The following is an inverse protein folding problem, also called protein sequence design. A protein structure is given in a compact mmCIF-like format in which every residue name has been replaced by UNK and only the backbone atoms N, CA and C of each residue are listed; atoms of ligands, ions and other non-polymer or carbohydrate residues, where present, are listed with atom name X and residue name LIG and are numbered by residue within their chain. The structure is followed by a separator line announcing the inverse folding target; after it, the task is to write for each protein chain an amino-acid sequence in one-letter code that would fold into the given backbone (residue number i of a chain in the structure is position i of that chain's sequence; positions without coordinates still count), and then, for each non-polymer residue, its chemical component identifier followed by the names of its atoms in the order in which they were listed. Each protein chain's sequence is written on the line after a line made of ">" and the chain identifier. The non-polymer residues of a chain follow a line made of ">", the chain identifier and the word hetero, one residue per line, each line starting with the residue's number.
data_IF_986078963238
#
_entry.id   IF_986078963238
#
_cell.length_a   1.000
_cell.length_b   1.000
_cell.length_c   1.000
_cell.angle_alpha   90.00
_cell.angle_beta   90.00
_cell.angle_gamma   90.00
#
_symmetry.space_group_name_H-M   'P 1'
#
loop_
_entity.id
_entity.type
_entity.pdbx_description
1 polymer ?
#
# COMPACT_ATOMS: atom_id res chain seq x y z
N UNK A 1 32.47 -17.69 -29.86
CA UNK A 1 31.85 -18.28 -28.86
C UNK A 1 30.19 -18.37 -28.50
N UNK A 2 29.87 -19.61 -28.47
CA UNK A 2 28.30 -19.43 -27.96
C UNK A 2 28.12 -19.22 -26.46
N UNK A 3 27.53 -18.52 -26.27
CA UNK A 3 27.19 -17.54 -25.10
C UNK A 3 26.92 -18.86 -24.07
N UNK A 4 27.23 -18.63 -22.79
CA UNK A 4 26.54 -19.44 -21.97
C UNK A 4 24.95 -19.23 -21.83
N UNK A 5 24.10 -20.35 -22.10
CA UNK A 5 22.51 -20.14 -21.52
C UNK A 5 22.49 -20.46 -19.97
N UNK A 6 22.05 -18.88 -20.14
CA UNK A 6 21.85 -18.50 -18.62
C UNK A 6 20.58 -19.47 -18.45
N UNK A 7 20.31 -20.38 -16.66
CA UNK A 7 18.96 -20.58 -16.33
C UNK A 7 17.50 -19.87 -16.07
N UNK A 8 17.92 -18.73 -15.75
CA UNK A 8 16.97 -17.54 -15.29
C UNK A 8 16.94 -16.57 -16.43
N UNK A 9 16.52 -15.52 -16.21
CA UNK A 9 16.36 -14.29 -16.79
C UNK A 9 16.63 -13.20 -16.27
N UNK A 10 17.07 -11.92 -16.77
CA UNK A 10 17.91 -10.85 -16.28
C UNK A 10 17.05 -9.39 -15.78
N UNK A 11 15.47 -9.50 -16.67
CA UNK A 11 14.68 -8.74 -16.17
C UNK A 11 13.50 -10.08 -16.33
N UNK A 12 12.60 -9.47 -15.63
CA UNK A 12 10.96 -10.23 -15.88
C UNK A 12 10.07 -8.87 -15.45
N UNK A 13 8.54 -9.07 -16.34
CA UNK A 13 7.75 -8.27 -16.50
C UNK A 13 6.63 -8.21 -14.65
N UNK A 14 7.11 -7.08 -14.16
CA UNK A 14 6.17 -7.07 -12.86
C UNK A 14 4.31 -6.40 -13.37
N UNK A 15 3.57 -7.08 -12.55
CA UNK A 15 1.99 -6.46 -12.92
C UNK A 15 2.13 -5.34 -12.32
N UNK A 16 1.43 -4.07 -13.23
CA UNK A 16 1.14 -2.36 -12.91
C UNK A 16 0.59 -2.32 -11.43
N UNK A 17 -0.54 -3.30 -11.39
CA UNK A 17 -1.62 -3.57 -10.05
C UNK A 17 -0.88 -4.46 -8.59
N UNK A 18 0.62 -4.78 -8.95
CA UNK A 18 0.96 -5.47 -7.91
C UNK A 18 1.09 -5.42 -6.61
N UNK A 19 1.19 -3.97 -6.15
CA UNK A 19 0.44 -3.59 -4.74
C UNK A 19 -0.85 -3.78 -4.77
N UNK A 20 -1.55 -3.62 -5.57
CA UNK A 20 -3.40 -3.72 -5.06
C UNK A 20 -3.55 -5.01 -5.08
N UNK A 21 -2.96 -6.13 -5.32
CA UNK A 21 -3.00 -7.27 -5.73
C UNK A 21 -3.39 -7.86 -3.84
N UNK A 22 -4.49 -8.89 -3.65
CA UNK A 22 -5.66 -9.10 -2.56
C UNK A 22 -4.23 -9.86 -1.75
N UNK A 23 -3.30 -10.63 -2.38
CA UNK A 23 -2.76 -11.75 -1.57
C UNK A 23 -1.13 -10.19 -0.89
N UNK A 24 -0.78 -9.89 -1.78
CA UNK A 24 0.01 -9.04 -1.78
C UNK A 24 -0.05 -7.80 -0.88
N UNK A 25 -1.39 -7.49 -0.52
CA UNK A 25 -1.84 -6.33 0.61
C UNK A 25 -2.40 -7.09 2.12
N UNK A 26 -3.33 -8.74 1.74
CA UNK A 26 -2.59 -9.43 2.92
C UNK A 26 -1.53 -9.90 3.93
N UNK A 27 -0.64 -9.52 2.97
CA UNK A 27 0.68 -10.00 3.45
C UNK A 27 1.26 -8.49 4.46
N UNK A 28 1.31 -7.62 3.52
CA UNK A 28 1.71 -6.29 3.72
C UNK A 28 1.14 -5.86 5.37
N UNK A 29 -0.36 -6.22 5.64
CA UNK A 29 -1.23 -5.82 6.62
C UNK A 29 -0.61 -6.43 7.81
N UNK A 30 -0.51 -8.29 7.35
CA UNK A 30 0.25 -8.81 8.81
C UNK A 30 1.39 -8.51 9.14
N UNK A 31 2.38 -8.37 8.02
CA UNK A 31 4.08 -8.50 8.49
C UNK A 31 4.50 -6.97 8.10
N UNK A 32 3.81 -6.13 8.01
CA UNK A 32 4.07 -4.67 7.61
C UNK A 32 4.50 -4.21 6.17
N UNK A 33 4.82 -2.92 6.23
CA UNK A 33 5.51 -2.23 4.82
C UNK A 33 6.74 -2.89 4.27
N UNK A 34 8.01 -3.41 4.87
CA UNK A 34 8.64 -4.18 4.68
C UNK A 34 8.26 -5.29 3.53
N UNK A 35 7.10 -5.97 3.34
CA UNK A 35 6.36 -7.28 2.92
C UNK A 35 6.87 -7.13 1.51
N UNK A 36 6.33 -5.78 1.05
CA UNK A 36 6.59 -5.64 -0.68
C UNK A 36 8.31 -5.69 -1.15
N UNK A 37 8.56 -5.09 -0.48
CA UNK A 37 10.22 -5.12 -1.04
C UNK A 37 10.71 -6.67 -1.02
N UNK A 38 10.53 -6.95 0.18
CA UNK A 38 10.86 -8.87 0.61
C UNK A 38 10.00 -9.70 -0.76
N UNK A 39 9.09 -9.98 -0.94
CA UNK A 39 7.99 -10.37 -1.97
C UNK A 39 8.92 -9.88 -3.52
N UNK A 40 8.97 -8.76 -4.03
CA UNK A 40 9.82 -8.27 -4.88
C UNK A 40 11.23 -8.73 -5.15
N UNK A 41 11.83 -8.54 -3.95
CA UNK A 41 12.94 -9.09 -3.68
C UNK A 41 13.19 -11.10 -4.30
N UNK A 42 11.95 -11.64 -3.68
CA UNK A 42 12.07 -13.17 -4.10
C UNK A 42 12.13 -13.42 -5.30
N UNK A 43 11.09 -12.72 -6.05
CA UNK A 43 10.44 -12.55 -7.07
C UNK A 43 11.85 -12.43 -8.19
N UNK A 44 12.64 -11.49 -8.14
CA UNK A 44 13.89 -10.95 -8.49
C UNK A 44 14.54 -12.58 -8.41
N UNK A 45 15.00 -13.17 -6.87
CA UNK A 45 15.84 -14.30 -6.66
C UNK A 45 15.60 -15.44 -7.70
N UNK A 46 14.03 -15.94 -7.92
CA UNK A 46 13.96 -16.98 -8.11
C UNK A 46 14.09 -16.65 -9.39
N UNK A 47 13.57 -15.55 -10.12
CA UNK A 47 13.97 -15.34 -12.03
C UNK A 47 15.19 -15.37 -12.35
N UNK A 48 15.94 -14.73 -11.17
CA UNK A 48 17.77 -14.53 -11.76
C UNK A 48 18.27 -15.87 -11.63
N UNK A 49 17.45 -16.62 -11.24
CA UNK A 49 18.53 -17.87 -10.86
C UNK A 49 17.99 -19.15 -12.06
N UNK A 50 17.14 -19.75 -11.02
CA UNK A 50 16.06 -21.05 -11.20
C UNK A 50 15.33 -20.61 -12.29
N UNK A 51 14.85 -19.48 -12.45
CA UNK A 51 13.75 -18.98 -13.55
C UNK A 51 12.26 -19.13 -12.76
N UNK A 52 11.84 -20.30 -12.35
CA UNK A 52 10.22 -20.81 -11.96
C UNK A 52 9.81 -21.16 -11.07
N UNK A 53 10.94 -21.06 -10.05
CA UNK A 53 11.43 -21.76 -8.38
C UNK A 53 13.02 -20.94 -7.43
N UNK A 54 12.73 -20.96 -6.17
CA UNK A 54 13.80 -20.88 -5.59
C UNK A 54 13.36 -22.16 -4.27
N UNK A 55 15.18 -22.68 -3.96
CA UNK A 55 14.83 -23.33 -3.00
C UNK A 55 15.04 -22.30 -1.48
N UNK A 56 13.52 -22.99 -1.00
CA UNK A 56 14.15 -22.39 0.74
C UNK A 56 14.57 -22.85 1.69
N UNK A 57 15.94 -22.42 2.15
CA UNK A 57 17.04 -22.51 2.66
C UNK A 57 17.22 -22.14 4.18
N UNK A 58 18.07 -22.45 5.10
CA UNK A 58 18.77 -21.50 6.26
C UNK A 58 18.79 -20.38 5.68
N UNK A 59 19.71 -20.46 4.49
CA UNK A 59 20.64 -18.88 4.27
C UNK A 59 19.77 -17.92 3.38
N UNK A 60 18.89 -18.36 2.65
CA UNK A 60 17.76 -17.64 2.01
C UNK A 60 17.11 -15.88 2.76
N UNK A 61 16.42 -15.72 4.17
CA UNK A 61 16.16 -15.50 4.76
C UNK A 61 17.40 -14.22 5.22
N UNK A 62 18.40 -14.65 5.60
CA UNK A 62 19.95 -13.95 5.23
C UNK A 62 20.25 -13.25 4.21
N UNK A 63 20.18 -13.42 3.23
CA UNK A 63 20.22 -12.98 2.30
C UNK A 63 19.46 -11.90 1.42
N UNK A 64 18.37 -12.57 1.45
CA UNK A 64 16.80 -11.27 1.33
C UNK A 64 17.15 -9.93 2.25
N UNK A 65 16.93 -10.28 3.90
CA UNK A 65 17.36 -9.37 5.03
C UNK A 65 18.27 -8.28 5.04
N UNK A 66 19.93 -8.87 4.32
CA UNK A 66 20.79 -8.00 4.04
C UNK A 66 20.37 -7.22 3.07
N UNK A 67 19.98 -7.65 1.63
CA UNK A 67 19.52 -7.10 0.42
C UNK A 67 18.42 -5.55 0.84
N UNK A 68 17.57 -6.33 1.48
CA UNK A 68 16.46 -5.35 1.47
C UNK A 68 16.76 -4.44 3.21
N UNK A 69 17.59 -4.45 3.82
CA UNK A 69 17.79 -3.85 4.86
C UNK A 69 16.50 -3.96 6.14
N UNK A 70 16.62 -5.47 6.16
CA UNK A 70 15.53 -5.86 6.95
C UNK A 70 15.94 -7.07 8.19
N UNK A 71 14.80 -7.70 9.03
CA UNK A 71 15.84 -8.45 9.61
C UNK A 71 15.12 -10.25 9.40
N UNK A 72 15.98 -11.43 9.74
CA UNK A 72 15.80 -12.58 8.53
C UNK A 72 13.99 -12.94 9.18
N UNK A 73 13.99 -12.94 10.79
CA UNK A 73 12.43 -12.95 11.37
C UNK A 73 11.33 -12.59 10.57
N UNK A 74 11.42 -11.51 10.08
CA UNK A 74 10.77 -10.42 9.07
C UNK A 74 10.33 -11.17 7.99
N UNK A 75 11.39 -11.20 7.11
CA UNK A 75 11.94 -12.39 5.95
C UNK A 75 11.18 -13.95 6.16
N UNK A 76 10.72 -14.49 7.04
CA UNK A 76 10.54 -15.77 7.34
C UNK A 76 8.68 -15.43 8.01
N UNK A 77 8.36 -14.57 8.22
CA UNK A 77 7.18 -14.22 9.00
C UNK A 77 6.29 -13.76 7.46
N UNK A 78 6.96 -13.14 6.48
CA UNK A 78 6.10 -12.82 5.19
C UNK A 78 6.37 -14.10 4.40
N UNK A 79 7.49 -15.05 4.38
CA UNK A 79 7.31 -16.25 3.68
C UNK A 79 6.05 -17.04 3.86
N UNK A 80 5.79 -17.25 5.12
CA UNK A 80 5.07 -18.08 5.90
C UNK A 80 3.66 -17.60 5.74
N UNK A 81 3.32 -16.07 5.67
CA UNK A 81 2.07 -15.67 5.47
C UNK A 81 2.24 -15.58 4.01
N UNK A 82 3.22 -15.50 3.28
CA UNK A 82 2.64 -15.48 1.38
C UNK A 82 2.20 -17.15 0.82
N UNK A 83 3.00 -18.25 1.50
CA UNK A 83 2.27 -19.48 1.35
C UNK A 83 0.70 -19.84 1.83
N UNK A 84 0.56 -18.90 3.05
CA UNK A 84 -0.56 -18.93 3.86
C UNK A 84 -1.92 -18.48 2.31
N UNK A 85 -1.86 -17.54 2.39
CA UNK A 85 -2.31 -16.39 1.32
C UNK A 85 -2.50 -17.10 -0.57
N UNK A 86 -1.92 -17.89 -0.39
CA UNK A 86 -1.58 -18.88 -1.40
C UNK A 86 -1.01 -17.78 -2.51
N UNK A 87 -0.02 -16.79 -2.50
CA UNK A 87 0.78 -16.03 -2.81
C UNK A 87 2.15 -17.04 -3.66
N UNK A 88 2.77 -17.99 -2.51
CA UNK A 88 3.36 -18.99 -3.31
C UNK A 88 2.89 -20.51 -2.76
N UNK A 89 2.95 -21.61 -3.35
CA UNK A 89 2.37 -22.89 -3.42
C UNK A 89 2.71 -23.70 -2.74
N UNK A 90 1.33 -23.75 -1.63
CA UNK A 90 1.70 -24.66 0.03
C UNK A 90 1.97 -26.17 -0.38
N UNK A 91 1.72 -26.83 -1.69
CA UNK A 91 2.16 -27.98 -1.79
C UNK A 91 3.53 -28.24 -1.63
N UNK A 92 3.91 -27.14 -2.65
CA UNK A 92 5.01 -27.39 -3.14
C UNK A 92 6.03 -26.95 -1.73
N UNK A 93 5.87 -25.92 -1.20
CA UNK A 93 6.67 -25.52 0.15
C UNK A 93 6.57 -26.43 1.03
N UNK A 94 5.45 -26.90 1.00
CA UNK A 94 5.46 -27.89 2.76
C UNK A 94 6.32 -29.52 1.92
N UNK A 95 6.50 -30.06 0.58
CA UNK A 95 6.43 -31.13 0.14
C UNK A 95 8.46 -30.66 -0.21
N UNK A 96 8.56 -29.96 -1.17
CA UNK A 96 10.05 -29.91 -1.57
C UNK A 96 10.69 -28.61 -1.14
N UNK A 97 10.11 -27.81 0.10
CA UNK A 97 10.79 -26.28 0.88
C UNK A 97 11.14 -25.65 -0.61
N UNK A 98 10.29 -25.57 -1.43
CA UNK A 98 10.59 -24.29 -2.56
C UNK A 98 9.51 -23.15 -2.45
N UNK A 99 9.90 -22.21 -3.08
CA UNK A 99 8.90 -20.98 -3.63
C UNK A 99 8.46 -21.18 -4.50
N UNK A 100 7.25 -21.58 -5.14
CA UNK A 100 7.07 -21.35 -6.59
C UNK A 100 5.26 -20.98 -6.58
N UNK A 101 4.92 -20.65 -7.56
CA UNK A 101 3.60 -20.30 -7.87
C UNK A 101 3.33 -20.31 -9.29
N UNK A 102 1.94 -20.72 -9.55
CA UNK A 102 1.11 -21.26 -11.18
C UNK A 102 1.39 -19.34 -12.07
N UNK A 103 1.69 -17.87 -10.84
CA UNK A 103 2.01 -16.90 -11.98
C UNK A 103 3.14 -16.51 -12.08
N UNK A 104 4.32 -17.27 -11.49
CA UNK A 104 5.39 -17.24 -11.68
C UNK A 104 6.24 -18.03 -12.28
N UNK A 105 5.33 -19.36 -12.81
CA UNK A 105 6.26 -20.10 -13.72
C UNK A 105 5.18 -20.03 -15.50
N UNK A 106 4.45 -19.33 -15.02
CA UNK A 106 3.57 -19.05 -16.66
C UNK A 106 4.53 -17.93 -16.91
N UNK A 107 4.68 -16.41 -15.95
CA UNK A 107 5.84 -15.41 -16.87
C UNK A 107 6.87 -16.55 -17.04
N UNK A 108 7.77 -17.14 -16.62
CA UNK A 108 9.11 -17.28 -16.70
C UNK A 108 9.21 -18.28 -18.47
N UNK A 109 7.75 -19.37 -18.29
CA UNK A 109 7.34 -19.96 -19.64
C UNK A 109 7.28 -19.49 -20.50
N UNK A 110 6.73 -17.87 -20.74
CA UNK A 110 6.40 -16.76 -21.53
C UNK A 110 8.05 -15.90 -21.69
N UNK A 111 8.51 -15.58 -20.84
CA UNK A 111 9.85 -15.02 -20.82
C UNK A 111 10.73 -16.09 -21.70
N UNK A 112 10.44 -16.90 -21.65
CA UNK A 112 11.63 -18.00 -22.39
C UNK A 112 11.22 -18.91 -23.40
N UNK A 113 10.26 -18.59 -23.74
CA UNK A 113 9.26 -19.46 -25.10
C UNK A 113 10.11 -19.51 -26.20
N UNK A 114 11.22 -18.23 -26.57
CA UNK A 114 12.16 -18.10 -27.37
C UNK A 114 13.87 -19.06 -27.25
N UNK A 115 13.89 -19.53 -25.88
CA UNK A 115 15.35 -20.36 -25.87
C UNK A 115 14.62 -21.36 -26.09
N UNK A 116 15.50 -22.71 -26.52
CA UNK A 116 15.87 -24.18 -26.81
C UNK A 116 16.40 -24.71 -25.84
N UNK A 117 16.18 -25.46 -25.28
CA UNK A 117 16.70 -26.18 -24.23
C UNK A 117 16.56 -26.26 -22.73
N UNK A 118 15.74 -25.65 -22.38
CA UNK A 118 15.58 -25.49 -20.71
C UNK A 118 14.33 -26.64 -20.24
N UNK A 119 14.61 -27.08 -19.25
CA UNK A 119 14.23 -28.04 -18.90
C UNK A 119 13.46 -28.20 -17.58
N UNK A 120 12.47 -28.42 -17.08
CA UNK A 120 11.93 -28.52 -16.02
C UNK A 120 11.71 -29.87 -15.31
N UNK A 121 11.88 -29.45 -14.03
CA UNK A 121 11.75 -30.32 -13.03
C UNK A 121 10.13 -30.83 -12.61
N UNK A 122 9.12 -32.19 -13.62
CA UNK A 122 8.04 -32.01 -13.06
C UNK A 122 7.38 -32.04 -12.12
N UNK A 123 8.03 -32.40 -10.74
CA UNK A 123 8.16 -32.64 -9.46
C UNK A 123 7.30 -31.09 -8.83
N UNK A 124 8.20 -30.07 -9.54
CA UNK A 124 7.88 -28.27 -8.91
C UNK A 124 7.16 -27.39 -10.17
N UNK A 125 6.07 -28.66 -10.68
CA UNK A 125 5.20 -27.47 -11.44
C UNK A 125 3.79 -27.64 -10.60
N UNK A 126 3.45 -25.95 -10.68
CA UNK A 126 2.21 -26.61 -10.01
C UNK A 126 0.89 -27.16 -11.16
N UNK A 127 0.10 -27.75 -10.31
CA UNK A 127 -0.28 -28.63 -11.20
C UNK A 127 -1.73 -28.18 -11.17
N UNK A 128 -2.13 -27.65 -12.41
CA UNK A 128 -3.49 -27.08 -12.62
C UNK A 128 -4.45 -27.79 -12.59
N UNK A 129 -5.54 -28.19 -11.36
CA UNK A 129 -6.52 -28.42 -11.26
C UNK A 129 -7.42 -27.64 -12.48
N UNK A 130 -7.94 -28.21 -13.41
CA UNK A 130 -8.68 -27.49 -14.74
C UNK A 130 -9.50 -26.85 -14.16
N UNK A 131 -10.10 -25.78 -14.61
CA UNK A 131 -11.10 -24.71 -15.68
C UNK A 131 -11.08 -25.87 -17.20
N UNK A 132 -12.03 -26.34 -17.94
CA UNK A 132 -10.78 -27.09 -19.26
C UNK A 132 -10.90 -25.96 -19.99
N UNK A 133 -10.47 -25.23 -20.28
CA UNK A 133 -10.05 -24.67 -21.59
C UNK A 133 -8.22 -24.96 -22.33
N UNK A 134 -8.30 -26.66 -23.06
CA UNK A 134 -7.58 -26.75 -23.85
C UNK A 134 -6.15 -26.25 -24.07
N UNK A 135 -5.13 -26.52 -23.66
CA UNK A 135 -3.95 -25.75 -23.69
C UNK A 135 -2.82 -27.03 -23.72
N UNK A 136 -2.39 -27.42 -24.98
CA UNK A 136 -1.71 -28.72 -25.53
C UNK A 136 -0.43 -28.98 -24.99
N UNK A 137 -0.65 -29.63 -23.86
CA UNK A 137 0.72 -30.31 -23.09
C UNK A 137 1.57 -31.34 -24.31
N UNK A 138 2.86 -30.36 -24.16
CA UNK A 138 3.59 -30.94 -25.03
C UNK A 138 4.51 -31.69 -24.33
N UNK A 139 4.19 -33.35 -23.95
CA UNK A 139 5.80 -34.04 -23.42
C UNK A 139 6.05 -34.74 -24.60
N UNK A 140 7.58 -34.93 -24.74
CA UNK A 140 8.15 -34.84 -25.54
C UNK A 140 8.47 -36.25 -26.32
N UNK A 141 8.82 -36.29 -27.76
CA UNK A 141 9.81 -37.20 -28.23
C UNK A 141 11.17 -36.97 -29.00
N UNK A 142 11.65 -37.71 -28.89
CA UNK A 142 13.54 -37.95 -28.72
C UNK A 142 13.80 -39.00 -30.62
N UNK A 143 14.81 -37.77 -31.28
CA UNK A 143 15.53 -38.19 -32.58
C UNK A 143 15.22 -39.65 -32.70
N UNK A 144 15.10 -40.35 -34.27
CA UNK A 144 15.88 -40.93 -35.02
C UNK A 144 15.29 -40.68 -36.33
N UNK A 145 15.65 -40.46 -37.46
CA UNK A 145 15.74 -40.79 -38.89
C UNK A 145 14.55 -41.79 -39.46
N UNK A 146 13.99 -41.45 -40.48
CA UNK A 146 13.54 -42.27 -41.55
C UNK A 146 13.20 -40.90 -42.42
N UNK A 147 13.55 -41.37 -43.85
CA UNK A 147 13.44 -39.89 -45.12
C UNK A 147 12.03 -40.98 -45.73
N UNK A 148 11.41 -40.05 -46.18
CA UNK A 148 10.51 -40.05 -47.89
C UNK A 148 9.98 -38.28 -47.98
N UNK A 149 10.41 -38.23 -49.22
CA UNK A 149 10.48 -36.80 -50.06
C UNK A 149 8.78 -37.14 -50.59
N UNK A 150 8.12 -35.52 -51.28
CA UNK A 150 7.98 -35.40 -52.22
C UNK A 150 7.46 -34.18 -51.93
N UNK A 151 8.55 -33.12 -53.15
CA UNK A 151 8.28 -31.26 -53.48
C UNK A 151 6.80 -31.34 -54.06
N UNK A 152 6.16 -30.11 -54.24
CA UNK A 152 7.14 -28.98 -54.96
C UNK A 152 6.24 -27.71 -54.24
N UNK A 153 6.61 -26.75 -53.51
CA UNK A 153 7.02 -25.31 -54.12
C UNK A 153 5.90 -24.43 -54.68
N UNK A 154 6.11 -23.17 -54.73
CA UNK A 154 6.01 -22.18 -53.78
C UNK A 154 5.86 -20.69 -53.59
N UNK A 155 6.46 -19.44 -52.53
CA UNK A 155 5.83 -18.47 -52.60
C UNK A 155 4.66 -17.66 -52.69
N UNK A 156 5.27 -16.73 -51.32
CA UNK A 156 5.92 -15.71 -51.50
C UNK A 156 6.34 -15.16 -50.15
N UNK A 157 7.77 -14.60 -49.47
CA UNK A 157 7.89 -13.74 -48.34
C UNK A 157 8.05 -12.55 -48.72
N UNK A 158 7.38 -11.55 -48.35
CA UNK A 158 7.78 -10.05 -48.41
C UNK A 158 7.43 -9.16 -47.28
N UNK A 159 8.55 -9.23 -46.32
CA UNK A 159 9.34 -7.81 -45.20
C UNK A 159 8.11 -7.14 -44.55
N UNK A 160 8.41 -6.31 -43.59
CA UNK A 160 8.32 -5.37 -42.69
C UNK A 160 8.29 -3.55 -43.69
N UNK A 161 7.21 -3.24 -43.40
CA UNK A 161 7.14 -1.51 -43.02
C UNK A 161 6.61 -1.21 -41.98
N UNK A 162 7.06 -0.64 -40.93
CA UNK A 162 6.66 0.63 -40.46
C UNK A 162 5.89 1.70 -40.83
N UNK A 163 5.16 1.95 -40.29
CA UNK A 163 4.44 3.60 -40.60
C UNK A 163 3.93 3.57 -39.44
N UNK A 164 4.02 4.70 -38.35
CA UNK A 164 3.15 5.45 -37.25
C UNK A 164 2.25 6.41 -37.81
N UNK A 165 1.28 6.04 -37.00
CA UNK A 165 0.13 7.25 -37.10
C UNK A 165 -0.42 7.65 -36.01
N UNK A 166 0.22 9.26 -35.50
CA UNK A 166 -0.13 10.23 -34.54
C UNK A 166 -2.11 10.22 -35.37
N UNK A 167 -2.34 10.01 -34.50
CA UNK A 167 -4.08 10.80 -34.32
C UNK A 167 -4.48 11.68 -32.83
N UNK A 168 -4.69 13.05 -33.40
CA UNK A 168 -4.70 13.60 -31.97
C UNK A 168 -6.20 13.94 -32.16
N UNK A 169 -6.78 13.50 -31.09
CA UNK A 169 -8.20 13.65 -30.60
C UNK A 169 -8.41 14.21 -28.81
N UNK A 170 -9.07 15.59 -29.06
CA UNK A 170 -9.47 16.66 -28.32
C UNK A 170 -9.82 16.27 -26.79
N UNK A 171 -9.68 16.75 -25.93
CA UNK A 171 -10.38 16.56 -24.64
C UNK A 171 -11.50 17.29 -24.53
N UNK A 172 -12.65 16.95 -24.00
CA UNK A 172 -13.77 17.45 -23.51
C UNK A 172 -13.89 16.50 -21.98
N UNK A 173 -14.23 17.59 -20.98
CA UNK A 173 -14.51 16.92 -19.53
C UNK A 173 -16.48 16.35 -19.83
N UNK A 174 -15.71 15.06 -18.81
CA UNK A 174 -16.71 14.45 -18.34
C UNK A 174 -17.61 15.59 -17.22
N UNK A 175 -18.89 15.42 -17.02
CA UNK A 175 -20.25 15.70 -15.93
C UNK A 175 -19.51 15.34 -14.60
N UNK A 176 -20.34 15.83 -13.30
CA UNK A 176 -19.93 15.42 -12.23
C UNK A 176 -20.77 14.68 -11.83
N UNK A 177 -20.45 13.37 -11.31
CA UNK A 177 -20.69 12.05 -11.01
C UNK A 177 -20.31 12.02 -9.22
N UNK A 178 -21.04 11.74 -8.28
CA UNK A 178 -20.75 11.58 -7.20
C UNK A 178 -20.09 10.80 -6.66
N UNK A 179 -19.73 10.83 -5.27
CA UNK A 179 -18.87 10.12 -4.40
C UNK A 179 -19.40 8.82 -4.47
N UNK A 180 -18.46 7.99 -4.53
CA UNK A 180 -18.18 6.15 -4.27
C UNK A 180 -16.58 5.45 -4.66
N UNK A 181 -16.20 6.06 -3.71
CA UNK A 181 -15.00 6.95 -3.50
C UNK A 181 -14.20 4.93 -2.89
N UNK A 182 -13.37 4.33 -4.19
CA UNK A 182 -12.87 3.14 -3.92
C UNK A 182 -11.82 2.95 -2.49
N UNK A 183 -11.96 2.24 -1.59
CA UNK A 183 -11.09 2.11 -0.27
C UNK A 183 -9.76 1.83 -0.66
N UNK A 184 -9.06 1.46 -1.36
CA UNK A 184 -8.46 0.55 -1.80
C UNK A 184 -6.82 1.05 -1.91
N UNK A 185 -7.10 2.40 -1.94
CA UNK A 185 -5.12 3.00 -1.77
C UNK A 185 -4.64 3.45 -0.42
N UNK A 186 -5.33 3.74 0.31
CA UNK A 186 -4.90 4.38 1.41
C UNK A 186 -4.41 3.33 2.76
N UNK A 187 -4.42 2.30 2.41
CA UNK A 187 -4.08 1.36 3.26
C UNK A 187 -2.63 1.22 3.89
N UNK A 188 -1.60 1.73 2.81
CA UNK A 188 -0.11 1.32 2.68
C UNK A 188 0.62 2.45 3.70
N UNK A 189 -0.02 3.49 4.13
CA UNK A 189 0.73 4.61 5.20
C UNK A 189 -0.26 4.84 5.92
N UNK A 190 -1.06 4.21 6.13
CA UNK A 190 -2.19 4.22 7.72
C UNK A 190 -1.98 3.78 8.49
N UNK A 191 -1.80 4.43 10.07
CA UNK A 191 -1.21 4.09 11.33
C UNK A 191 -2.57 3.76 11.74
N UNK A 192 -1.87 3.37 13.07
CA UNK A 192 -3.57 3.64 14.08
C UNK A 192 -3.76 5.27 14.36
N UNK A 193 -4.71 5.55 14.81
CA UNK A 193 -5.40 7.15 15.10
C UNK A 193 -4.52 7.51 16.18
N UNK A 194 -4.06 6.64 16.63
CA UNK A 194 -2.66 6.97 17.92
C UNK A 194 -1.43 6.98 18.00
N UNK A 195 -0.87 6.21 16.74
CA UNK A 195 0.52 6.10 16.38
C UNK A 195 0.71 7.39 15.00
N UNK A 196 -0.70 7.58 14.50
CA UNK A 196 -0.35 8.75 14.05
C UNK A 196 -0.53 10.18 14.78
N UNK A 197 -1.41 10.02 15.73
CA UNK A 197 -1.00 11.82 16.35
C UNK A 197 0.16 11.58 17.26
N UNK A 198 0.69 10.14 17.67
CA UNK A 198 2.06 10.48 18.17
C UNK A 198 2.97 11.05 17.46
N UNK A 199 3.18 10.47 16.31
CA UNK A 199 3.78 11.10 14.66
C UNK A 199 3.56 12.30 14.67
N UNK A 200 2.56 12.97 14.82
CA UNK A 200 2.52 14.34 14.60
C UNK A 200 2.66 15.07 14.87
N UNK A 201 2.46 14.88 16.47
CA UNK A 201 3.22 15.43 17.94
C UNK A 201 4.62 15.52 18.07
N UNK A 202 5.05 14.65 17.48
CA UNK A 202 6.75 14.40 17.42
C UNK A 202 7.03 15.32 16.36
N UNK A 203 6.62 15.40 15.20
CA UNK A 203 7.10 16.18 14.03
C UNK A 203 7.53 18.02 14.67
N UNK A 204 8.16 18.19 15.18
CA UNK A 204 8.78 19.18 15.75
C UNK A 204 9.11 20.36 14.21
N UNK A 205 9.49 19.78 13.37
CA UNK A 205 9.87 20.76 12.37
C UNK A 205 8.89 21.29 11.71
N UNK A 206 8.01 20.24 11.53
CA UNK A 206 6.23 20.73 10.49
C UNK A 206 5.52 21.27 11.44
N UNK A 207 5.48 21.04 13.06
CA UNK A 207 4.58 22.03 13.66
C UNK A 207 5.77 23.53 14.06
N UNK A 208 6.60 23.84 13.86
CA UNK A 208 7.30 24.82 13.92
C UNK A 208 6.76 25.69 12.65
N UNK A 209 7.30 24.75 11.39
CA UNK A 209 7.21 25.53 10.18
C UNK A 209 5.43 25.59 10.17
N UNK A 210 4.89 24.93 10.32
CA UNK A 210 3.13 25.40 10.41
C UNK A 210 2.72 26.35 11.23
N UNK A 211 3.53 26.91 12.58
CA UNK A 211 3.17 27.52 12.97
C UNK A 211 3.51 28.94 12.95
N UNK A 212 4.69 29.30 12.13
CA UNK A 212 5.18 30.12 11.38
C UNK A 212 4.34 30.64 10.34
N UNK A 213 3.73 29.76 9.35
CA UNK A 213 2.85 29.83 8.19
C UNK A 213 1.97 30.90 9.05
N UNK A 214 1.03 29.92 9.80
CA UNK A 214 -0.08 30.78 10.22
C UNK A 214 -0.21 31.84 11.36
N UNK A 215 0.72 32.17 11.55
CA UNK A 215 1.08 33.55 12.36
C UNK A 215 1.02 34.87 11.81
N UNK A 216 1.24 34.72 10.24
CA UNK A 216 0.98 35.33 9.27
C UNK A 216 -0.06 35.78 8.91
N UNK A 217 -1.49 35.15 9.56
CA UNK A 217 -2.63 35.31 9.63
C UNK A 217 -3.34 35.93 10.94
N UNK A 218 -2.66 35.15 11.65
CA UNK A 218 -2.93 35.40 13.36
C UNK A 218 -1.64 34.89 13.90
N UNK A 219 -1.54 36.12 14.21
CA UNK A 219 -0.11 36.62 14.75
C UNK A 219 0.09 36.17 16.86
N UNK A 220 -1.19 35.89 16.87
CA UNK A 220 -1.26 35.42 18.37
C UNK A 220 -1.14 33.93 18.32
N UNK A 221 -1.04 33.03 17.27
CA UNK A 221 -0.87 31.50 17.39
C UNK A 221 0.49 31.28 17.72
N UNK A 222 0.18 30.55 19.03
CA UNK A 222 1.67 29.88 19.71
C UNK A 222 1.36 28.20 19.63
N UNK A 223 2.97 27.88 19.62
CA UNK A 223 2.58 26.23 19.59
C UNK A 223 1.75 25.25 20.49
N UNK A 224 1.82 25.93 21.67
CA UNK A 224 0.59 25.57 22.71
C UNK A 224 -0.49 25.32 22.90
N UNK A 225 -1.38 26.19 21.54
CA UNK A 225 -2.03 26.66 20.94
C UNK A 225 -2.04 25.35 19.37
N UNK A 226 -1.05 24.93 18.61
CA UNK A 226 -1.21 23.91 17.98
C UNK A 226 -1.36 22.97 18.55
N UNK A 227 -0.91 22.49 19.84
CA UNK A 227 -0.64 21.16 20.20
C UNK A 227 -2.25 20.74 20.72
N UNK A 228 -3.01 21.78 21.65
CA UNK A 228 -4.57 22.37 21.97
C UNK A 228 -5.15 21.84 20.49
N UNK A 229 -5.49 22.20 19.64
CA UNK A 229 -6.03 22.21 18.41
C UNK A 229 -5.88 20.99 17.76
N UNK A 230 -4.53 20.14 17.89
CA UNK A 230 -4.43 18.69 16.94
C UNK A 230 -4.60 17.95 18.06
N UNK A 231 -4.50 17.62 19.66
CA UNK A 231 -5.75 17.09 20.15
C UNK A 231 -7.10 17.12 20.22
N UNK A 232 -7.89 18.07 20.01
CA UNK A 232 -8.66 18.46 19.53
C UNK A 232 -9.59 17.93 18.59
N UNK A 233 -8.46 17.98 17.26
CA UNK A 233 -8.56 17.36 16.22
C UNK A 233 -8.70 16.02 16.14
N UNK A 234 -7.83 15.39 17.13
CA UNK A 234 -7.61 13.56 16.75
C UNK A 234 -9.07 13.40 18.01
N UNK A 235 -9.12 13.60 18.77
CA UNK A 235 -10.95 13.76 19.41
C UNK A 235 -11.57 13.67 18.64
N UNK A 236 -12.22 14.02 17.18
CA UNK A 236 -13.06 14.56 16.67
C UNK A 236 -13.30 13.74 15.98
N UNK A 237 -11.89 13.27 15.10
CA UNK A 237 -11.57 11.77 14.71
C UNK A 237 -11.99 10.38 15.26
N UNK A 238 -11.53 10.42 16.39
CA UNK A 238 -12.32 9.26 17.04
C UNK A 238 -13.91 9.54 17.52
N UNK A 239 -13.93 10.68 17.44
CA UNK A 239 -15.91 10.36 17.04
C UNK A 239 -16.45 10.21 15.99
N UNK A 240 -15.86 10.20 14.79
CA UNK A 240 -16.46 10.23 13.59
C UNK A 240 -16.01 8.47 13.39
N UNK A 241 -15.18 7.88 14.05
CA UNK A 241 -15.14 6.42 14.35
C UNK A 241 -13.90 6.36 12.99
N UNK A 242 -13.04 7.31 13.07
CA UNK A 242 -11.63 7.20 12.20
C UNK A 242 -10.65 6.01 13.14
N UNK A 243 -10.62 4.87 12.40
CA UNK A 243 -9.58 3.96 13.09
C UNK A 243 -8.33 4.03 13.01
N UNK A 244 -7.65 4.33 12.03
CA UNK A 244 -6.54 4.71 11.33
C UNK A 244 -6.38 5.47 10.46
N UNK A 245 -4.98 6.31 10.14
CA UNK A 245 -4.69 7.71 9.06
C UNK A 245 -3.51 7.75 8.84
N UNK A 246 -3.46 7.98 7.40
CA UNK A 246 -1.95 8.33 6.95
C UNK A 246 -1.03 9.66 7.85
N UNK A 247 0.16 9.71 8.49
CA UNK A 247 0.49 10.96 9.06
C UNK A 247 0.46 12.03 7.76
N UNK A 248 0.56 12.17 6.27
CA UNK A 248 0.37 12.70 5.45
C UNK A 248 -0.77 13.48 4.94
N UNK A 249 -1.89 12.52 5.60
CA UNK A 249 -3.23 12.86 4.62
C UNK A 249 -3.47 13.55 6.43
N UNK A 250 -3.20 12.78 7.24
CA UNK A 250 -3.83 13.80 8.96
C UNK A 250 -3.07 15.53 8.93
N UNK A 251 -1.51 15.46 8.49
CA UNK A 251 -1.24 16.77 8.06
C UNK A 251 -2.02 17.55 7.87
N UNK A 252 -2.67 17.32 6.33
CA UNK A 252 -3.33 18.13 5.35
C UNK A 252 -4.87 18.53 5.61
N UNK A 253 -5.26 16.82 6.46
CA UNK A 253 -6.61 17.29 6.76
C UNK A 253 -6.71 17.99 8.36
N UNK A 254 -5.74 18.53 9.33
CA UNK A 254 -5.72 19.17 10.26
C UNK A 254 -5.24 20.58 9.26
N UNK A 255 -4.71 20.87 8.61
CA UNK A 255 -4.61 22.17 8.21
C UNK A 255 -5.89 22.96 7.90
N UNK A 256 -6.38 22.17 6.75
CA UNK A 256 -7.74 22.49 6.62
C UNK A 256 -9.21 22.64 7.65
N UNK A 257 -8.67 21.69 8.60
CA UNK A 257 -9.82 21.76 9.48
C UNK A 257 -9.88 22.82 10.49
N UNK A 258 -8.26 23.19 10.40
CA UNK A 258 -8.07 24.43 12.29
C UNK A 258 -8.05 25.79 10.98
N UNK A 259 -7.49 26.15 9.39
CA UNK A 259 -7.90 27.40 9.16
C UNK A 259 -9.83 27.37 9.06
N UNK A 260 -10.68 26.42 8.98
CA UNK A 260 -12.11 26.13 9.00
C UNK A 260 -12.54 26.64 10.59
N UNK A 261 -11.68 26.22 10.94
CA UNK A 261 -11.97 26.35 13.08
C UNK A 261 -11.50 28.25 13.65
N UNK A 262 -10.47 28.57 12.51
CA UNK A 262 -9.98 29.47 12.67
C UNK A 262 -10.91 30.99 12.20
N UNK A 263 -10.86 30.60 10.98
CA UNK A 263 -12.76 31.35 10.71
C UNK A 263 -13.50 31.44 10.97
N UNK A 264 -14.22 30.69 11.64
CA UNK A 264 -15.34 30.68 12.96
C UNK A 264 -15.21 31.62 13.94
N UNK A 265 -14.48 31.76 14.51
CA UNK A 265 -13.86 32.05 15.48
C UNK A 265 -13.84 33.80 14.92
N UNK A 266 -13.16 34.15 14.08
CA UNK A 266 -13.45 35.64 13.34
C UNK A 266 -14.76 35.94 13.08
N UNK A 267 -15.77 35.15 12.55
CA UNK A 267 -17.11 35.77 12.25
C UNK A 267 -17.96 35.62 13.43
N UNK A 268 -17.90 34.85 14.93
CA UNK A 268 -18.50 34.79 15.94
C UNK A 268 -17.77 36.01 16.44
N UNK A 269 -16.94 36.41 16.79
CA UNK A 269 -15.99 37.89 17.66
C UNK A 269 -17.08 38.86 16.87
N UNK A 270 -17.28 38.87 15.74
CA UNK A 270 -17.47 40.15 14.58
C UNK A 270 -18.92 40.45 15.08
N UNK A 271 -19.58 39.48 15.04
CA UNK A 271 -21.35 39.21 15.37
C UNK A 271 -21.51 39.94 16.75
N UNK A 272 -20.64 39.53 17.97
CA UNK A 272 -20.74 39.87 19.19
C UNK A 272 -20.28 41.44 19.03
N UNK A 273 -19.43 42.25 18.68
CA UNK A 273 -18.80 43.36 18.64
C UNK A 273 -20.20 44.17 17.93
N UNK A 274 -20.93 43.98 16.92
CA UNK A 274 -21.86 44.54 16.84
C UNK A 274 -22.86 45.17 17.57
N UNK A 275 -22.85 44.87 18.97
CA UNK A 275 -23.84 44.97 19.90
C UNK A 275 -23.47 45.79 21.14
N UNK A 276 -22.45 46.23 21.02
CA UNK A 276 -21.99 47.53 21.72
C UNK A 276 -20.75 48.71 20.90
N UNK A 277 -21.81 49.54 20.81
CA UNK A 277 -20.43 50.75 20.75
C UNK A 277 -19.46 51.52 21.82
N UNK A 278 -18.27 51.06 21.88
CA UNK A 278 -17.02 52.41 21.66
C UNK A 278 -15.97 51.76 22.35
N UNK A 279 -14.74 52.27 21.23
CA UNK A 279 -13.29 52.18 21.67
C UNK A 279 -12.39 51.18 21.72
N UNK A 280 -11.85 50.89 20.75
CA UNK A 280 -10.16 50.26 20.86
C UNK A 280 -10.85 48.87 19.96
N UNK A 281 -10.10 48.79 18.68
CA UNK A 281 -10.55 47.37 17.71
C UNK A 281 -8.87 46.78 18.22
N UNK A 282 -9.08 46.02 19.46
CA UNK A 282 -7.94 44.57 19.83
C UNK A 282 -8.39 43.40 18.88
N UNK A 283 -7.92 42.86 18.07
CA UNK A 283 -8.04 41.60 17.35
C UNK A 283 -8.43 40.71 18.76
N UNK A 284 -9.51 39.63 18.27
CA UNK A 284 -9.73 39.22 19.43
C UNK A 284 -8.76 37.76 19.51
N UNK A 285 -8.14 37.81 20.58
CA UNK A 285 -7.22 36.77 20.83
C UNK A 285 -7.43 34.84 20.36
N UNK A 286 -6.26 34.37 20.01
CA UNK A 286 -6.97 33.15 19.78
C UNK A 286 -6.62 32.20 21.68
N UNK A 287 -6.43 33.08 21.88
CA UNK A 287 -5.66 32.43 23.04
C UNK A 287 -6.80 31.94 24.55
N UNK A 288 -8.52 32.91 24.30
CA UNK A 288 -8.93 32.06 25.20
C UNK A 288 -9.92 31.13 24.96
N UNK A 289 -9.13 30.67 24.08
CA UNK A 289 -10.09 29.00 23.82
C UNK A 289 -9.18 27.87 24.28
N UNK A 290 -8.54 27.78 24.71
CA UNK A 290 -7.96 26.79 25.90
C UNK A 290 -7.86 26.40 26.85
N UNK A 291 -8.08 27.23 28.03
CA UNK A 291 -8.16 27.53 29.28
C UNK A 291 -9.56 27.71 29.71
N UNK A 292 -10.20 26.36 30.45
CA UNK A 292 -11.36 26.53 31.15
C UNK A 292 -11.00 27.50 32.40
N UNK A 293 -12.38 27.92 32.70
CA UNK A 293 -12.17 28.90 33.70
C UNK A 293 -12.29 27.80 34.54
N UNK A 294 -10.98 28.25 35.95
CA UNK A 294 -10.93 27.22 37.46
C UNK A 294 -12.91 27.30 37.76
N UNK A 295 -13.35 26.44 37.70
CA UNK A 295 -15.26 26.33 38.18
C UNK A 295 -15.67 24.72 38.16
N UNK A 296 -15.97 24.06 39.65
CA UNK A 296 -16.64 23.47 39.62
C UNK A 296 -15.65 21.74 39.79
N UNK A 297 -15.46 21.35 40.80
CA UNK A 297 -15.24 19.87 41.24
C UNK A 297 -16.52 19.29 40.93
N UNK A 298 -15.95 18.26 40.42
CA UNK A 298 -17.18 16.71 39.49
C UNK A 298 -16.58 16.14 40.66
N UNK A 299 -17.41 16.06 41.55
CA UNK A 299 -17.44 14.88 42.49
C UNK A 299 -17.57 13.51 42.01
N UNK A 300 -17.01 12.23 42.20
CA UNK A 300 -17.36 11.17 41.72
C UNK A 300 -18.39 10.22 42.00
N UNK A 301 -19.29 10.95 42.96
CA UNK A 301 -20.64 10.45 43.35
C UNK A 301 -21.43 10.43 42.06
N UNK A 302 -21.57 10.91 41.09
CA UNK A 302 -21.92 11.45 39.93
C UNK A 302 -22.35 10.03 39.02
N UNK A 303 -21.22 9.89 38.80
CA UNK A 303 -21.19 8.23 37.60
C UNK A 303 -21.71 7.02 38.41
N UNK A 304 -21.49 7.25 39.86
CA UNK A 304 -22.27 5.97 40.76
C UNK A 304 -23.50 5.82 40.59
N UNK A 305 -24.31 6.64 40.94
CA UNK A 305 -25.27 7.37 40.60
C UNK A 305 -26.48 6.63 39.65
N UNK A 306 -25.40 6.86 38.56
CA UNK A 306 -26.01 5.94 36.69
C UNK A 306 -25.88 5.16 36.65
N UNK A 307 -24.89 4.42 37.43
CA UNK A 307 -24.68 2.59 36.87
C UNK A 307 -25.55 2.04 38.14
N UNK A 308 -26.07 2.62 39.38
CA UNK A 308 -27.13 2.04 39.93
C UNK A 308 -28.83 1.62 39.40
N UNK A 309 -28.19 3.02 38.27
CA UNK A 309 -30.35 2.89 38.29
C UNK A 309 -30.28 2.15 37.16
N UNK A 310 -30.08 1.24 36.36
CA UNK A 310 -30.41 -0.31 35.25
C UNK A 310 -30.36 -1.32 36.35
N UNK A 311 -31.84 -1.33 37.10
CA UNK A 311 -32.53 -2.72 37.19
C UNK A 311 -32.63 -3.30 36.11
N UNK A 312 -31.70 -4.65 36.13
CA UNK A 312 -32.39 -5.68 35.41
C UNK A 312 -33.62 -6.38 35.97
N UNK A 313 -34.89 -6.11 35.06
CA UNK A 313 -36.09 -6.73 35.66
C UNK A 313 -35.87 -8.61 35.33
N UNK A 314 -36.16 -8.94 36.14
CA UNK A 314 -36.40 -10.90 35.93
C UNK A 314 -37.70 -11.46 35.61
#
# INVERSE_FOLDING_TARGET
>A
MARPTKQGIEYFSLDVDFFSDIKVRRISKACGPASTSILICLLCNIYRDKGYYIEWDEDLPFVVADTIGTTEGAVEEVVKKAVQVGFFDKSLFDQYRILTSNGIQNRFKSAVSRREGFEYIPEYLVSVCNNPIQSNFCIQKPSSTEFLYAETQPNRVSACKSTQSKVKERISPPPHAREGGISGIRLFSDKSLTECYGELKANIPWMEQFCMNIRLDYPDFTPELFYGFLDRFFRKLQNEGEIVKSPKDAMSHFANWLNIELEKLKKDGSRTSKNHPACGSEPVSVTETLCPKEGADASPDLVKNWIDGLSIGG
#
